data_IF_576940209156
#
_entry.id   IF_576940209156
#
_cell.length_a   1.000
_cell.length_b   1.000
_cell.length_c   1.000
_cell.angle_alpha   90.00
_cell.angle_beta   90.00
_cell.angle_gamma   90.00
#
_symmetry.space_group_name_H-M   'P 1'
#
loop_
_entity.id
_entity.type
_entity.pdbx_description
1 polymer ?
#
# COMPACT_ATOMS: atom_id res chain seq x y z
N UNK A 1 -7.21 -18.12 -26.26
CA UNK A 1 -8.07 -17.42 -26.18
C UNK A 1 -7.14 -16.48 -24.62
N UNK A 2 -6.85 -15.32 -24.76
CA UNK A 2 -5.70 -14.85 -23.41
C UNK A 2 -6.83 -14.55 -22.20
N UNK A 3 -6.88 -15.02 -21.17
CA UNK A 3 -7.67 -14.61 -19.47
C UNK A 3 -6.99 -13.53 -19.72
N UNK A 4 -7.63 -12.16 -20.15
CA UNK A 4 -7.14 -10.57 -19.61
C UNK A 4 -7.14 -10.44 -18.50
N UNK A 5 -7.99 -11.30 -17.52
CA UNK A 5 -8.08 -10.61 -16.28
C UNK A 5 -7.10 -10.96 -16.11
N UNK A 6 -5.86 -11.73 -15.82
CA UNK A 6 -4.89 -12.16 -15.06
C UNK A 6 -3.53 -11.06 -15.37
N UNK A 7 -3.60 -10.52 -16.62
CA UNK A 7 -2.53 -9.71 -16.94
C UNK A 7 -2.13 -8.71 -16.20
N UNK A 8 -1.03 -8.41 -16.12
CA UNK A 8 -0.33 -6.93 -15.20
C UNK A 8 -1.51 -5.76 -16.28
N UNK A 9 -1.00 -5.73 -16.75
CA UNK A 9 -1.54 -4.67 -18.22
C UNK A 9 -3.38 -4.33 -17.99
N UNK A 10 -3.87 -5.38 -18.00
CA UNK A 10 -5.40 -5.25 -17.30
C UNK A 10 -5.58 -5.05 -16.10
N UNK A 11 -4.64 -5.30 -15.14
CA UNK A 11 -5.00 -4.90 -13.97
C UNK A 11 -4.97 -3.56 -13.94
N UNK A 12 -3.54 -3.18 -14.50
CA UNK A 12 -3.28 -1.77 -14.12
C UNK A 12 -4.26 -0.35 -14.81
N UNK A 13 -4.82 -1.08 -15.82
CA UNK A 13 -5.29 -0.42 -16.90
C UNK A 13 -6.76 -0.64 -15.79
N UNK A 14 -7.38 -1.53 -15.21
CA UNK A 14 -8.60 -1.22 -13.98
C UNK A 14 -9.04 -0.31 -13.14
N UNK A 15 -7.34 -0.38 -12.55
CA UNK A 15 -7.19 0.78 -11.23
C UNK A 15 -6.86 1.94 -11.63
N UNK A 16 -5.95 2.43 -13.08
CA UNK A 16 -5.54 4.02 -13.83
C UNK A 16 -6.73 4.44 -14.34
N UNK A 17 -7.51 3.17 -15.26
CA UNK A 17 -8.06 3.92 -16.08
C UNK A 17 -7.15 3.82 -17.83
N UNK A 18 -5.74 4.05 -17.51
CA UNK A 18 -4.96 4.14 -18.00
C UNK A 18 -3.61 3.09 -18.57
N UNK A 19 -3.59 2.49 -19.86
CA UNK A 19 -2.77 1.61 -19.98
C UNK A 19 -0.88 1.71 -19.19
N UNK A 20 -0.33 1.00 -18.90
CA UNK A 20 1.37 1.20 -18.18
C UNK A 20 1.68 1.67 -19.12
N UNK A 21 2.95 2.45 -18.74
CA UNK A 21 3.64 3.60 -19.51
C UNK A 21 3.38 4.59 -20.19
N UNK A 22 1.79 4.13 -20.12
CA UNK A 22 1.02 5.92 -20.27
C UNK A 22 1.41 7.39 -19.70
N UNK A 23 1.61 8.40 -20.63
CA UNK A 23 1.79 9.35 -19.91
C UNK A 23 1.09 10.00 -19.19
N UNK A 24 1.02 9.94 -17.82
CA UNK A 24 0.81 10.48 -16.51
C UNK A 24 -0.33 9.19 -15.76
N UNK A 25 0.45 8.32 -16.16
CA UNK A 25 -0.28 7.06 -15.52
C UNK A 25 0.05 6.76 -13.74
N UNK A 26 1.45 7.19 -13.77
CA UNK A 26 1.64 7.65 -12.15
C UNK A 26 0.44 8.70 -11.86
N UNK A 27 0.24 9.95 -12.08
CA UNK A 27 -0.79 10.99 -11.66
C UNK A 27 -2.03 10.05 -11.35
N UNK A 28 -2.76 9.69 -12.55
CA UNK A 28 -3.50 8.73 -12.35
C UNK A 28 -4.29 8.20 -10.91
N UNK A 29 -2.95 7.69 -10.77
CA UNK A 29 -2.66 6.60 -9.95
C UNK A 29 -2.69 7.23 -8.50
N UNK A 30 -2.14 8.69 -8.27
CA UNK A 30 -1.62 8.59 -6.96
C UNK A 30 -3.25 10.11 -6.98
N UNK A 31 -3.75 10.34 -8.14
CA UNK A 31 -4.95 11.28 -7.83
C UNK A 31 -6.20 10.65 -7.29
N UNK A 32 -6.28 9.41 -7.88
CA UNK A 32 -7.58 8.12 -7.75
C UNK A 32 -6.74 8.06 -5.96
N UNK A 33 -5.28 7.25 -5.63
CA UNK A 33 -5.41 7.31 -4.69
C UNK A 33 -5.59 8.21 -3.38
N UNK A 34 -5.19 9.26 -3.52
CA UNK A 34 -5.50 10.41 -2.05
C UNK A 34 -6.68 10.99 -2.57
N UNK A 35 -7.97 10.18 -3.44
CA UNK A 35 -8.88 10.62 -3.88
C UNK A 35 -9.88 9.24 -3.58
N UNK A 36 -9.32 8.08 -2.47
CA UNK A 36 -9.68 7.25 -2.32
C UNK A 36 -10.78 7.12 -1.19
N UNK A 37 -12.04 6.65 -1.26
CA UNK A 37 -13.20 6.93 -0.21
C UNK A 37 -12.59 5.83 1.03
N UNK A 38 -11.88 5.52 1.25
CA UNK A 38 -10.97 4.28 2.20
C UNK A 38 -9.93 4.36 1.78
N UNK A 39 -9.17 3.69 3.33
CA UNK A 39 -7.77 3.34 3.26
C UNK A 39 -7.42 2.32 2.34
N UNK A 40 -8.45 0.72 2.54
CA UNK A 40 -8.05 0.10 1.48
C UNK A 40 -8.30 0.01 0.30
N UNK A 41 -9.06 1.52 -0.51
CA UNK A 41 -9.02 2.06 -0.67
C UNK A 41 -7.97 2.67 -1.89
N UNK A 42 -7.03 3.53 -0.77
CA UNK A 42 -6.17 4.06 -1.29
C UNK A 42 -4.81 3.33 -1.83
N UNK A 43 -4.72 2.47 -1.29
CA UNK A 43 -3.63 1.19 -1.18
C UNK A 43 -3.74 0.12 -2.55
N UNK A 44 -4.71 -0.03 -2.81
CA UNK A 44 -5.56 -0.76 -4.42
C UNK A 44 -5.29 0.63 -5.74
N UNK A 45 -4.71 2.10 -5.50
CA UNK A 45 -4.39 2.87 -6.42
C UNK A 45 -3.00 3.45 -6.44
N UNK A 46 -2.66 3.35 -5.40
CA UNK A 46 -0.91 3.66 -4.89
C UNK A 46 -0.15 3.50 -5.96
N UNK A 47 0.11 2.38 -5.80
CA UNK A 47 0.65 1.47 -7.19
C UNK A 47 0.44 0.28 -7.49
N UNK A 48 -0.62 0.52 -8.79
CA UNK A 48 -0.98 -1.38 -9.17
C UNK A 48 -0.02 -1.94 -9.64
N UNK A 49 1.16 -1.32 -10.11
CA UNK A 49 2.09 -2.57 -10.45
C UNK A 49 2.10 -3.59 -9.39
N UNK A 50 3.33 -2.50 -7.86
CA UNK A 50 3.38 -3.56 -6.58
C UNK A 50 2.08 -3.87 -6.58
N UNK A 51 0.79 -3.44 -6.10
CA UNK A 51 0.06 -4.43 -5.60
C UNK A 51 -0.45 -5.34 -6.46
N UNK A 52 -0.30 -5.50 -8.00
CA UNK A 52 -0.42 -7.12 -8.23
C UNK A 52 0.55 -8.01 -7.99
N UNK A 53 1.57 -7.71 -8.12
CA UNK A 53 2.65 -8.65 -7.67
C UNK A 53 2.65 -9.20 -6.15
N UNK A 54 2.75 -8.14 -5.16
CA UNK A 54 2.41 -8.35 -3.91
C UNK A 54 1.02 -9.14 -3.59
N UNK A 55 -0.53 -8.96 -4.25
CA UNK A 55 -1.34 -9.57 -4.61
C UNK A 55 -0.87 -11.10 -4.76
N UNK A 56 -0.99 -11.43 -5.94
CA UNK A 56 -0.48 -12.52 -6.69
C UNK A 56 0.91 -13.58 -6.14
N UNK A 57 2.13 -12.64 -5.50
CA UNK A 57 2.91 -13.88 -4.52
C UNK A 57 3.22 -13.98 -3.32
N UNK A 58 2.42 -12.98 -2.65
CA UNK A 58 2.52 -12.98 -1.59
C UNK A 58 0.64 -13.32 -0.42
N UNK A 59 0.04 -12.11 -0.96
CA UNK A 59 -1.33 -11.82 -0.12
C UNK A 59 -2.19 -13.53 -0.45
N UNK A 60 -2.15 -13.27 -1.87
CA UNK A 60 -3.06 -14.88 -2.38
C UNK A 60 -2.28 -16.31 -1.93
N UNK A 61 -1.08 -16.44 -1.66
CA UNK A 61 -0.46 -17.53 -1.08
C UNK A 61 -0.69 -17.81 0.62
N UNK A 62 -0.50 -16.57 1.48
CA UNK A 62 -0.88 -16.50 3.01
C UNK A 62 -2.41 -16.63 3.11
N UNK A 63 -3.00 -16.03 2.36
CA UNK A 63 -4.47 -16.28 2.72
C UNK A 63 -4.64 -17.37 2.57
N UNK A 64 -4.48 -18.26 1.40
CA UNK A 64 -4.69 -19.57 1.96
C UNK A 64 -4.18 -20.49 3.10
N UNK A 65 -3.75 -19.92 3.83
CA UNK A 65 -3.14 -20.62 5.63
C UNK A 65 -4.07 -19.66 6.26
N UNK A 66 -3.69 -18.53 6.32
CA UNK A 66 -4.23 -18.09 7.60
C UNK A 66 -5.25 -16.35 7.23
N UNK A 67 -6.00 -16.04 7.69
CA UNK A 67 -7.50 -15.19 8.24
C UNK A 67 -6.74 -13.87 6.67
N UNK A 68 -7.37 -13.21 6.39
CA UNK A 68 -7.33 -11.96 5.24
C UNK A 68 -6.59 -10.76 5.93
N UNK A 69 -7.03 -10.99 7.52
CA UNK A 69 -6.31 -9.57 7.96
C UNK A 69 -4.65 -9.96 8.12
N UNK A 70 -4.64 -11.42 8.68
CA UNK A 70 -2.98 -11.91 9.07
C UNK A 70 -2.25 -11.54 7.09
N UNK A 71 -3.15 -12.17 6.03
CA UNK A 71 -2.34 -12.04 4.87
C UNK A 71 -1.86 -10.50 4.38
N UNK A 72 -3.23 -9.85 4.11
CA UNK A 72 -3.16 -7.85 4.40
C UNK A 72 -1.32 -7.73 5.04
N UNK A 73 -1.40 -8.00 6.54
CA UNK A 73 -0.37 -7.37 7.47
C UNK A 73 0.95 -7.36 6.61
N UNK A 74 1.40 -9.26 6.59
CA UNK A 74 2.58 -9.70 5.87
C UNK A 74 2.37 -9.15 4.50
N UNK A 75 1.59 -8.89 3.75
CA UNK A 75 1.74 -7.90 2.62
C UNK A 75 2.49 -6.70 2.81
N UNK A 76 2.20 -5.87 3.91
CA UNK A 76 2.10 -4.89 4.38
C UNK A 76 4.27 -5.15 4.04
N UNK A 77 4.61 -5.83 5.84
CA UNK A 77 5.39 -6.32 5.75
C UNK A 77 6.27 -6.48 5.01
N UNK A 78 6.23 -7.50 4.16
CA UNK A 78 7.08 -8.03 2.89
C UNK A 78 7.28 -6.94 2.01
N UNK A 79 6.30 -6.24 1.56
CA UNK A 79 6.60 -4.91 0.66
C UNK A 79 7.69 -4.03 1.77
N UNK A 80 7.34 -3.58 2.98
CA UNK A 80 8.45 -2.91 3.91
C UNK A 80 9.86 -3.47 3.66
N UNK A 81 10.06 -4.66 4.11
CA UNK A 81 11.18 -5.25 4.05
C UNK A 81 12.03 -5.38 2.63
N UNK A 82 11.05 -5.15 1.78
CA UNK A 82 11.80 -5.26 0.08
C UNK A 82 12.15 -3.35 0.18
N UNK A 83 11.31 -2.99 0.54
CA UNK A 83 12.23 -1.83 0.72
C UNK A 83 13.65 -1.39 1.46
N UNK A 84 13.47 -1.83 2.40
CA UNK A 84 14.90 -1.68 2.91
C UNK A 84 15.88 -2.75 2.89
N UNK A 85 15.90 -3.52 2.09
CA UNK A 85 16.51 -4.14 1.12
C UNK A 85 17.34 -3.43 -0.03
N UNK A 86 16.43 -2.70 -0.80
CA UNK A 86 16.68 -1.83 -1.74
C UNK A 86 17.77 -0.91 -1.13
N UNK A 87 17.12 -0.25 0.08
CA UNK A 87 18.01 0.49 0.79
C UNK A 87 19.30 0.38 1.31
N UNK A 88 19.56 -0.93 1.47
CA UNK A 88 21.12 -1.70 2.10
C UNK A 88 21.68 -1.99 0.56
N UNK A 89 21.08 -2.41 -0.40
CA UNK A 89 22.23 -2.62 -1.22
C UNK A 89 22.35 -1.18 -1.83
N UNK A 90 21.62 0.15 -1.51
CA UNK A 90 22.07 1.28 -1.80
C UNK A 90 23.37 2.22 -0.85
N UNK A 91 23.27 1.89 0.50
CA UNK A 91 23.51 2.21 1.30
C UNK A 91 24.85 1.46 1.90
N UNK A 92 25.05 0.06 1.87
CA UNK A 92 26.29 -0.74 2.42
C UNK A 92 25.44 -0.82 4.05
N UNK A 93 24.26 -0.43 4.49
CA UNK A 93 24.15 -0.67 5.83
C UNK A 93 22.76 -1.06 6.13
N UNK A 94 21.98 -2.08 7.18
CA UNK A 94 20.82 -2.13 7.66
C UNK A 94 19.96 -0.83 8.18
N UNK A 95 19.16 -0.88 7.73
CA UNK A 95 17.58 -0.42 8.79
C UNK A 95 16.38 -0.51 8.42
N UNK A 96 15.60 -1.28 9.17
CA UNK A 96 14.45 -1.72 8.96
C UNK A 96 12.89 -0.10 9.49
N UNK A 97 13.15 0.30 8.69
CA UNK A 97 12.82 1.70 8.68
C UNK A 97 10.94 1.68 8.21
N UNK A 98 11.73 1.00 6.98
CA UNK A 98 10.52 0.74 6.32
C UNK A 98 9.48 -0.14 6.87
N UNK A 99 10.18 -1.57 6.93
CA UNK A 99 9.50 -2.83 7.33
C UNK A 99 8.71 -2.11 8.89
N UNK A 100 8.73 -1.60 9.71
CA UNK A 100 8.28 -0.89 11.02
C UNK A 100 7.10 0.17 10.30
N UNK A 101 7.51 0.78 9.39
CA UNK A 101 6.79 1.96 8.64
C UNK A 101 5.11 1.25 8.27
N UNK A 102 5.59 -0.02 7.40
CA UNK A 102 4.52 -0.46 6.31
C UNK A 102 3.64 -1.39 7.74
N UNK A 103 4.04 -1.97 8.15
CA UNK A 103 3.87 -2.69 9.65
C UNK A 103 2.31 -1.63 9.96
N UNK A 104 2.76 -0.59 10.75
CA UNK A 104 1.89 0.57 10.78
C UNK A 104 0.94 0.68 10.02
N UNK A 105 1.28 1.19 8.73
CA UNK A 105 0.28 0.75 7.54
C UNK A 105 -0.48 0.53 7.47
N UNK A 106 -0.66 -0.93 7.27
CA UNK A 106 -1.32 -2.49 7.42
C UNK A 106 -2.03 -2.10 8.74
N UNK A 107 -1.47 -2.27 9.72
CA UNK A 107 -2.14 -2.39 11.14
C UNK A 107 -3.48 -0.91 11.11
N UNK A 108 -2.73 0.01 10.56
CA UNK A 108 -3.67 1.42 10.23
C UNK A 108 -4.90 1.05 9.23
N UNK A 109 -4.96 0.06 8.33
CA UNK A 109 -5.85 -0.34 7.27
C UNK A 109 -6.27 -0.98 7.61
N UNK A 110 -6.05 -2.36 8.61
CA UNK A 110 -6.87 -2.86 9.18
C UNK A 110 -8.13 -2.44 10.35
N UNK A 111 -6.92 -1.89 11.19
CA UNK A 111 -8.30 -0.77 12.19
C UNK A 111 -9.05 -0.51 11.24
N UNK A 112 -8.66 0.76 10.66
CA UNK A 112 -10.04 1.90 9.55
C UNK A 112 -10.95 0.87 8.98
N UNK A 113 -10.51 -0.94 8.70
CA UNK A 113 -11.86 -1.75 8.01
C UNK A 113 -12.14 -2.19 8.87
N UNK A 114 -11.99 -2.61 10.81
CA UNK A 114 -13.05 -3.06 11.53
C UNK A 114 -14.10 -1.90 11.96
N UNK A 115 -13.26 -0.56 11.73
CA UNK A 115 -14.08 0.19 12.13
C UNK A 115 -15.35 1.16 10.80
N UNK A 116 -15.15 0.51 9.97
CA UNK A 116 -15.99 0.30 9.04
C UNK A 116 -15.51 2.03 8.43
N UNK A 117 -14.56 2.76 8.32
CA UNK A 117 -14.00 3.95 8.30
C UNK A 117 -14.38 4.51 6.98
N UNK A 118 -14.96 5.71 6.23
CA UNK A 118 -15.39 6.13 5.36
C UNK A 118 -15.28 7.60 4.78
N UNK A 119 -14.56 7.88 3.97
CA UNK A 119 -14.45 9.15 3.29
C UNK A 119 -15.27 9.91 2.24
N UNK A 120 -16.64 8.74 2.04
CA UNK A 120 -16.93 8.45 0.99
C UNK A 120 -18.19 10.26 1.15
N UNK A 121 -18.42 10.86 2.37
CA UNK A 121 -18.63 12.28 2.48
C UNK A 121 -17.96 13.30 2.01
N UNK A 122 -17.37 13.38 2.09
CA UNK A 122 -15.75 14.33 2.08
C UNK A 122 -15.19 14.62 0.69
N UNK A 123 -15.53 15.74 0.39
CA UNK A 123 -14.74 16.47 -0.81
C UNK A 123 -13.26 15.80 -1.01
N UNK A 124 -12.37 16.10 -1.99
CA UNK A 124 -11.00 15.10 -2.72
C UNK A 124 -9.90 15.95 -1.87
N UNK A 125 -10.03 16.98 -1.48
CA UNK A 125 -8.81 17.61 -0.38
C UNK A 125 -8.90 17.19 0.95
N UNK A 126 -10.22 16.96 1.40
CA UNK A 126 -10.13 16.30 2.85
C UNK A 126 -9.43 14.98 2.75
N UNK A 127 -10.45 13.84 1.63
CA UNK A 127 -9.51 12.10 1.82
C UNK A 127 -7.81 12.47 1.44
N UNK A 128 -7.17 13.61 0.66
CA UNK A 128 -6.18 13.72 0.28
C UNK A 128 -5.26 13.93 2.20
N UNK A 129 -5.61 14.96 2.82
CA UNK A 129 -5.22 15.56 4.21
C UNK A 129 -5.59 14.09 4.93
N UNK A 130 -6.46 13.52 5.00
CA UNK A 130 -6.64 12.64 5.80
C UNK A 130 -5.40 10.60 5.34
N UNK A 131 -5.58 10.83 4.30
CA UNK A 131 -4.49 9.91 3.62
C UNK A 131 -3.08 10.60 4.24
N UNK A 132 -2.75 11.35 3.60
CA UNK A 132 -2.01 11.68 3.81
C UNK A 132 -1.19 11.38 5.27
N UNK A 133 -1.82 12.16 6.12
CA UNK A 133 -1.94 12.40 7.89
C UNK A 133 -1.57 11.38 8.37
N UNK A 134 -2.69 9.75 7.75
CA UNK A 134 -2.39 8.44 8.25
C UNK A 134 -0.90 8.07 7.81
N UNK A 135 -0.20 8.27 7.05
CA UNK A 135 1.09 7.96 6.34
C UNK A 135 2.10 8.84 6.94
N UNK A 136 1.76 9.99 7.62
CA UNK A 136 2.85 10.78 8.13
C UNK A 136 2.78 10.07 9.56
N UNK A 137 1.57 10.42 10.08
CA UNK A 137 1.61 9.51 11.40
C UNK A 137 2.24 8.46 11.62
N UNK A 138 1.69 7.12 11.11
CA UNK A 138 2.43 5.61 10.56
C UNK A 138 3.81 6.10 10.79
N UNK A 139 4.30 7.17 9.95
CA UNK A 139 6.01 7.22 9.94
C UNK A 139 6.73 7.81 10.71
N UNK A 140 5.96 8.78 11.56
CA UNK A 140 6.38 9.39 12.65
C UNK A 140 6.29 7.86 14.14
N UNK A 141 5.18 7.50 13.95
CA UNK A 141 5.17 6.12 14.90
C UNK A 141 6.46 5.21 14.93
N UNK A 142 6.78 4.76 13.80
CA UNK A 142 7.76 4.05 13.26
C UNK A 142 9.10 4.48 13.61
N UNK A 143 9.29 6.24 13.42
CA UNK A 143 10.56 6.64 13.99
C UNK A 143 10.81 6.78 15.30
N UNK A 144 9.44 6.81 15.57
CA UNK A 144 10.15 7.22 17.72
C UNK A 144 9.92 5.88 18.07
N UNK A 145 9.35 4.87 17.47
CA UNK A 145 9.43 3.63 17.85
C UNK A 145 10.93 3.42 17.93
N UNK A 146 11.80 3.06 16.74
CA UNK A 146 13.20 3.21 16.53
C UNK A 146 14.04 3.57 17.37
N UNK A 147 13.76 5.11 17.60
CA UNK A 147 14.67 5.75 18.29
C UNK A 147 14.82 5.49 19.93
N UNK A 148 13.29 4.84 20.20
CA UNK A 148 13.15 4.07 21.70
C UNK A 148 14.05 2.91 22.24
N UNK A 149 14.52 2.36 20.68
CA UNK A 149 15.09 0.97 20.94
C UNK A 149 16.56 1.21 20.51
N UNK A 150 17.21 2.30 20.61
CA UNK A 150 18.76 2.89 20.04
C UNK A 150 19.55 3.32 21.18
#
# INVERSE_FOLDING_TARGET
MHDSRNSLRAFVKLRTGLPIGAKGSLQASLVKAFGARSPAGFWQYWNPIFGFYLGRYIFTPVKRFCPPAIALLTTFIACGALHDFVTFLVRGYTHFLFTAWFFWLGVGVLLAHTAKLSFSRFGFWVRASCHAATILSCLALARVLQWAWI
#
